data_IF_426337558511
#
_entry.id   IF_426337558511
#
_cell.length_a   1.000
_cell.length_b   1.000
_cell.length_c   1.000
_cell.angle_alpha   90.00
_cell.angle_beta   90.00
_cell.angle_gamma   90.00
#
_symmetry.space_group_name_H-M   'P 1'
#
loop_
_entity.id
_entity.type
_entity.pdbx_description
1 polymer ?
#
# COMPACT_ATOMS: atom_id res chain seq x y z
N UNK A 1 13.96 -8.84 -8.77
CA UNK A 1 12.52 -10.13 -9.11
C UNK A 1 13.29 -11.22 -9.73
N UNK A 2 12.98 -12.74 -9.32
CA UNK A 2 13.29 -13.84 -9.56
C UNK A 2 12.29 -14.23 -11.39
N UNK A 3 13.47 -14.12 -12.30
CA UNK A 3 12.42 -14.86 -13.42
C UNK A 3 11.30 -15.11 -13.59
N UNK A 4 11.46 -16.38 -12.86
CA UNK A 4 10.35 -17.67 -12.48
C UNK A 4 9.32 -16.91 -11.62
N UNK A 5 9.68 -15.87 -11.19
CA UNK A 5 7.97 -14.96 -9.96
C UNK A 5 6.64 -14.89 -11.08
N UNK A 6 6.25 -15.60 -10.44
CA UNK A 6 4.60 -15.57 -10.85
C UNK A 6 4.45 -15.77 -12.26
N UNK A 7 5.17 -16.91 -12.79
CA UNK A 7 4.92 -17.63 -14.34
C UNK A 7 4.33 -18.88 -14.57
N UNK A 8 4.33 -19.65 -13.25
CA UNK A 8 3.35 -20.77 -12.73
C UNK A 8 2.09 -20.81 -12.58
N UNK A 9 1.24 -21.57 -13.14
CA UNK A 9 -0.24 -21.31 -12.63
C UNK A 9 -0.29 -21.71 -11.50
N UNK A 10 -0.64 -20.99 -10.20
CA UNK A 10 -0.91 -21.04 -9.05
C UNK A 10 -2.16 -20.63 -8.29
N UNK A 11 -2.84 -21.35 -7.23
CA UNK A 11 -3.79 -20.12 -6.76
C UNK A 11 -3.42 -18.84 -6.57
N UNK A 12 -2.19 -18.21 -5.81
CA UNK A 12 -1.76 -17.06 -5.86
C UNK A 12 -0.82 -16.60 -7.20
N UNK A 13 -1.32 -15.96 -8.25
CA UNK A 13 -1.14 -15.46 -9.14
C UNK A 13 -0.74 -13.73 -9.09
N UNK A 14 0.10 -13.16 -9.75
CA UNK A 14 0.31 -11.50 -9.50
C UNK A 14 -0.82 -10.91 -9.55
N UNK A 15 -1.82 -10.81 -10.53
CA UNK A 15 -3.06 -9.82 -10.15
C UNK A 15 -3.61 -10.05 -8.39
N UNK A 16 -4.46 -11.63 -8.42
CA UNK A 16 -4.63 -12.05 -6.98
C UNK A 16 -4.04 -11.55 -5.95
N UNK A 17 -2.46 -11.58 -5.81
CA UNK A 17 -2.03 -11.12 -4.99
C UNK A 17 -1.84 -9.65 -4.80
N UNK A 18 -1.97 -9.00 -6.20
CA UNK A 18 -2.01 -7.31 -6.19
C UNK A 18 -3.29 -6.96 -5.23
N UNK A 19 -4.46 -7.14 -5.66
CA UNK A 19 -5.85 -7.19 -5.49
C UNK A 19 -6.23 -7.53 -4.15
N UNK A 20 -5.44 -8.26 -3.54
CA UNK A 20 -5.02 -8.64 -1.95
C UNK A 20 -4.24 -7.65 -1.14
N UNK A 21 -3.54 -7.26 -1.92
CA UNK A 21 -2.66 -6.20 -1.28
C UNK A 21 -3.79 -4.74 -0.73
N UNK A 22 -4.56 -4.45 -2.28
CA UNK A 22 -4.60 -3.26 -2.15
C UNK A 22 -6.40 -3.04 -1.44
N UNK A 23 -6.96 -4.51 -1.52
CA UNK A 23 -8.50 -4.49 -0.40
C UNK A 23 -7.34 -4.83 0.71
N UNK A 24 -8.33 -3.39 1.41
CA UNK A 24 -7.94 -2.44 3.32
C UNK A 24 -8.10 -4.06 3.73
N UNK A 25 -6.86 -4.98 4.47
CA UNK A 25 -6.84 -5.77 5.18
C UNK A 25 -7.32 -5.63 6.61
N UNK A 26 -8.42 -5.32 7.04
CA UNK A 26 -8.52 -4.39 8.01
C UNK A 26 -9.07 -5.71 9.26
N UNK A 27 -8.77 -7.01 8.55
CA UNK A 27 -8.95 -8.46 9.70
C UNK A 27 -7.43 -8.94 10.04
N UNK A 28 -7.26 -9.82 10.60
CA UNK A 28 -5.86 -10.51 10.49
C UNK A 28 -5.79 -11.22 9.31
N UNK A 29 -4.80 -11.13 8.62
CA UNK A 29 -4.23 -11.34 7.16
C UNK A 29 -4.38 -12.91 6.97
N UNK A 30 -4.87 -14.24 7.68
CA UNK A 30 -5.70 -15.34 7.50
C UNK A 30 -7.33 -15.05 7.37
N UNK A 31 -8.17 -14.58 7.79
CA UNK A 31 -8.96 -14.06 8.20
C UNK A 31 -9.29 -13.32 6.36
N UNK A 32 -8.85 -12.75 6.12
CA UNK A 32 -8.64 -11.81 4.87
C UNK A 32 -8.62 -12.45 3.61
N UNK A 33 -7.74 -13.39 3.66
CA UNK A 33 -7.28 -14.33 2.85
C UNK A 33 -8.45 -15.64 2.72
N UNK A 34 -8.82 -15.98 4.14
CA UNK A 34 -10.09 -17.05 3.66
C UNK A 34 -10.92 -16.29 2.90
N UNK A 35 -11.32 -14.91 2.82
CA UNK A 35 -12.98 -14.27 2.86
C UNK A 35 -12.26 -14.18 1.34
N UNK A 36 -11.39 -13.44 0.85
CA UNK A 36 -10.72 -13.19 -0.76
C UNK A 36 -11.15 -14.35 -1.27
N UNK A 37 -10.55 -15.52 -0.60
CA UNK A 37 -10.84 -17.28 -2.26
C UNK A 37 -11.82 -17.70 -1.83
N UNK A 38 -12.12 -17.16 -1.06
CA UNK A 38 -13.82 -18.05 -0.60
C UNK A 38 -14.48 -17.28 -1.48
N UNK A 39 -14.64 -15.87 -1.93
CA UNK A 39 -15.37 -14.88 -2.44
C UNK A 39 -15.27 -15.49 -4.64
N UNK A 40 -13.87 -15.86 -4.66
CA UNK A 40 -13.07 -16.63 -5.62
C UNK A 40 -13.67 -17.72 -6.18
N UNK A 41 -14.79 -18.52 -4.99
CA UNK A 41 -15.19 -19.86 -4.91
C UNK A 41 -13.59 -20.91 -5.06
N UNK A 42 -12.54 -20.20 -4.48
CA UNK A 42 -11.12 -20.95 -4.25
C UNK A 42 -10.39 -21.48 -2.85
N UNK A 43 -9.71 -22.20 -2.51
CA UNK A 43 -9.59 -22.99 -1.28
C UNK A 43 -8.24 -21.50 -0.94
N UNK A 44 -8.23 -21.03 0.24
CA UNK A 44 -7.41 -20.01 1.17
C UNK A 44 -6.18 -20.54 0.75
N UNK A 45 -5.46 -19.32 -0.03
CA UNK A 45 -3.66 -19.47 0.32
C UNK A 45 -3.01 -19.26 1.76
N UNK A 46 -2.44 -20.14 2.46
CA UNK A 46 -1.64 -19.76 3.90
C UNK A 46 -1.32 -18.46 4.18
N UNK A 47 -0.71 -17.90 4.59
CA UNK A 47 -0.12 -16.62 5.34
C UNK A 47 1.73 -16.91 4.78
N UNK A 48 2.21 -17.91 4.60
CA UNK A 48 3.58 -18.39 4.74
C UNK A 48 3.50 -17.84 3.34
N UNK A 49 2.41 -18.79 2.43
CA UNK A 49 2.46 -18.82 0.96
C UNK A 49 2.24 -16.51 0.12
N UNK A 50 1.59 -16.39 1.05
CA UNK A 50 1.50 -14.61 0.68
C UNK A 50 2.38 -14.27 0.74
N UNK A 51 2.85 -14.22 2.23
CA UNK A 51 4.52 -13.81 2.15
C UNK A 51 5.45 -14.01 1.74
N UNK A 52 5.75 -15.58 1.32
CA UNK A 52 6.90 -15.83 -0.22
C UNK A 52 6.67 -14.91 -1.35
N UNK A 53 5.19 -15.02 -1.60
CA UNK A 53 4.76 -14.19 -2.80
C UNK A 53 4.68 -12.81 -2.91
N UNK A 54 4.68 -12.13 -1.76
CA UNK A 54 4.59 -10.85 -1.32
C UNK A 54 6.56 -10.35 -1.88
N UNK A 55 7.38 -11.22 -1.00
CA UNK A 55 8.61 -11.06 -1.05
C UNK A 55 9.29 -11.23 -2.51
N UNK A 56 8.83 -12.00 -3.43
CA UNK A 56 9.06 -12.00 -5.00
C UNK A 56 8.47 -10.73 -5.51
N UNK A 57 7.95 -9.73 -4.79
CA UNK A 57 6.81 -8.42 -5.62
C UNK A 57 7.70 -7.38 -5.99
N UNK A 58 8.42 -6.90 -6.88
CA UNK A 58 9.16 -5.87 -7.28
C UNK A 58 7.99 -4.53 -6.84
N UNK A 59 8.67 -3.92 -5.52
CA UNK A 59 7.70 -2.86 -5.09
C UNK A 59 7.04 -1.75 -6.46
N UNK A 60 7.78 -1.51 -6.95
CA UNK A 60 8.00 -0.50 -8.05
C UNK A 60 6.14 -0.80 -9.17
N UNK A 61 5.79 -1.97 -8.82
CA UNK A 61 4.32 -2.38 -9.30
C UNK A 61 3.48 -1.11 -8.88
N UNK A 62 3.24 -0.94 -7.76
CA UNK A 62 2.63 0.26 -6.78
C UNK A 62 2.78 1.67 -7.17
N UNK A 63 3.79 2.14 -7.73
CA UNK A 63 4.18 3.47 -8.30
C UNK A 63 3.40 3.38 -10.13
N UNK A 64 4.10 2.00 -10.88
CA UNK A 64 3.21 2.28 -12.08
C UNK A 64 1.87 1.60 -12.04
N UNK A 65 1.29 0.86 -10.96
CA UNK A 65 -0.48 1.16 -10.66
C UNK A 65 -0.68 2.58 -10.24
N UNK A 66 -0.05 3.53 -9.15
CA UNK A 66 -0.97 4.46 -9.23
C UNK A 66 -0.90 5.36 -10.17
N UNK A 67 0.08 5.45 -11.56
CA UNK A 67 0.52 5.99 -12.25
C UNK A 67 -0.47 6.22 -13.52
N UNK A 68 -1.01 4.55 -13.38
CA UNK A 68 -2.27 4.20 -14.23
C UNK A 68 -3.52 4.19 -13.73
N UNK A 69 -3.55 4.76 -12.59
CA UNK A 69 -4.74 4.83 -12.01
C UNK A 69 -5.05 6.19 -12.19
N UNK A 70 -4.12 7.26 -11.62
CA UNK A 70 -4.47 8.48 -11.84
C UNK A 70 -4.24 9.19 -13.04
N UNK A 71 -3.59 8.43 -14.10
CA UNK A 71 -3.85 8.84 -15.29
C UNK A 71 -4.95 8.56 -16.03
N UNK A 72 -5.57 7.11 -15.81
CA UNK A 72 -7.10 6.77 -15.79
C UNK A 72 -8.03 7.69 -15.43
N UNK A 73 -7.72 8.16 -14.60
CA UNK A 73 -9.10 8.51 -13.37
C UNK A 73 -8.96 10.53 -14.22
N UNK A 74 -7.68 11.04 -14.87
CA UNK A 74 -7.70 12.18 -15.04
C UNK A 74 -8.32 12.51 -16.67
N UNK A 75 -8.01 11.25 -17.06
CA UNK A 75 -8.34 11.04 -18.71
C UNK A 75 -9.54 11.18 -18.86
N UNK A 76 -10.79 10.28 -17.91
CA UNK A 76 -11.95 10.05 -18.18
C UNK A 76 -12.76 10.98 -17.08
N UNK A 77 -12.50 11.78 -15.87
CA UNK A 77 -12.78 12.78 -15.34
C UNK A 77 -13.16 14.04 -16.17
N UNK A 78 -14.40 14.33 -17.18
CA UNK A 78 -14.61 15.58 -17.72
C UNK A 78 -15.18 16.74 -17.03
N UNK A 79 -15.79 16.34 -15.70
CA UNK A 79 -16.58 17.78 -14.74
C UNK A 79 -15.88 17.18 -13.69
N UNK A 80 -14.89 18.23 -13.20
CA UNK A 80 -14.62 18.27 -11.66
C UNK A 80 -15.33 19.46 -11.16
N UNK A 81 -15.75 18.73 -9.85
CA UNK A 81 -16.92 19.84 -9.24
C UNK A 81 -15.96 20.76 -8.66
N UNK A 82 -16.15 22.36 -8.67
CA UNK A 82 -15.89 23.19 -8.36
C UNK A 82 -15.79 23.99 -7.14
N UNK A 83 -15.44 24.14 -6.38
CA UNK A 83 -15.77 25.09 -5.67
C UNK A 83 -15.81 26.58 -5.52
N UNK A 84 -16.02 27.49 -5.81
CA UNK A 84 -15.81 28.93 -6.12
C UNK A 84 -14.73 29.04 -7.05
N UNK A 85 -15.05 27.98 -8.14
CA UNK A 85 -13.63 28.03 -9.12
C UNK A 85 -12.49 27.16 -9.16
N UNK A 86 -12.39 26.65 -8.05
CA UNK A 86 -10.57 25.74 -7.60
C UNK A 86 -11.63 24.19 -6.93
N UNK A 87 -10.86 23.91 -7.54
CA UNK A 87 -10.51 22.02 -7.02
C UNK A 87 -10.34 22.12 -5.61
N UNK A 88 -11.19 21.16 -4.88
CA UNK A 88 -10.85 21.62 -3.27
C UNK A 88 -10.50 19.67 -2.92
N UNK A 89 -9.42 19.50 -2.36
CA UNK A 89 -8.84 18.46 -2.15
C UNK A 89 -8.40 18.47 -0.52
N UNK A 90 -9.16 17.27 -0.13
CA UNK A 90 -8.90 17.14 1.74
C UNK A 90 -7.47 16.51 1.39
N UNK A 91 -6.31 16.63 2.17
CA UNK A 91 -4.99 15.77 2.58
C UNK A 91 -5.46 15.43 4.18
N UNK A 92 -5.51 13.76 4.27
CA UNK A 92 -5.13 13.30 5.41
C UNK A 92 -3.67 12.59 5.64
N UNK A 93 -3.02 12.49 6.91
CA UNK A 93 -1.96 11.37 6.88
C UNK A 93 -1.82 10.76 8.13
N UNK A 94 -0.89 9.90 7.90
CA UNK A 94 -1.08 8.93 8.93
C UNK A 94 0.75 8.56 8.90
N UNK A 95 1.35 9.11 10.24
CA UNK A 95 2.22 9.16 10.95
C UNK A 95 2.80 7.17 11.02
N UNK A 96 3.83 6.49 10.23
CA UNK A 96 4.37 5.37 10.37
C UNK A 96 5.57 4.93 11.70
N UNK A 97 5.49 4.39 12.05
CA UNK A 97 6.51 3.89 12.93
C UNK A 97 7.54 2.78 12.39
N UNK A 98 8.92 3.34 11.73
CA UNK A 98 9.46 2.14 11.01
C UNK A 98 10.61 1.74 12.09
N UNK A 99 11.13 0.37 11.92
CA UNK A 99 12.77 -0.17 12.54
C UNK A 99 13.37 0.47 12.86
N UNK A 100 14.48 0.56 13.68
CA UNK A 100 15.44 1.69 14.33
C UNK A 100 16.81 1.27 13.51
N UNK A 101 16.61 1.05 11.70
CA UNK A 101 17.66 0.74 11.31
C UNK A 101 18.73 2.16 10.75
N UNK A 102 19.72 1.78 10.62
CA UNK A 102 20.64 3.16 10.11
C UNK A 102 20.01 3.53 8.68
N UNK A 103 19.72 2.88 7.78
CA UNK A 103 19.37 2.96 6.35
C UNK A 103 17.88 4.07 6.63
N UNK A 104 17.07 3.68 7.38
CA UNK A 104 15.55 4.38 7.76
C UNK A 104 16.06 5.76 8.18
N UNK A 105 17.12 5.92 9.31
CA UNK A 105 16.89 6.81 10.25
C UNK A 105 17.84 8.08 8.40
N UNK A 106 18.82 7.77 8.33
CA UNK A 106 19.46 8.30 6.92
C UNK A 106 18.43 8.65 5.95
N UNK A 107 17.12 8.21 5.29
CA UNK A 107 16.54 8.08 4.30
C UNK A 107 15.20 9.09 5.20
N UNK A 108 14.77 8.68 6.10
CA UNK A 108 13.36 9.43 6.57
C UNK A 108 13.69 9.97 8.29
N UNK A 109 15.19 10.37 8.51
CA UNK A 109 15.54 11.07 9.56
C UNK A 109 14.74 10.25 10.79
N UNK A 110 14.86 11.09 12.05
CA UNK A 110 13.90 10.47 13.45
C UNK A 110 13.11 11.70 14.34
N UNK A 111 11.94 11.58 14.33
CA UNK A 111 11.20 12.37 15.39
C UNK A 111 11.43 11.95 16.59
N UNK A 112 11.80 13.50 17.30
CA UNK A 112 11.77 13.38 18.67
C UNK A 112 10.24 13.72 19.65
N UNK A 113 10.40 13.04 20.74
CA UNK A 113 8.74 13.44 22.03
C UNK A 113 9.40 14.58 23.09
N UNK A 114 8.37 15.30 22.97
CA UNK A 114 8.77 16.52 23.76
C UNK A 114 9.38 15.96 25.37
N UNK A 115 8.94 14.88 25.69
CA UNK A 115 9.96 14.68 26.90
C UNK A 115 11.68 14.02 26.05
N UNK A 116 11.81 14.65 25.65
CA UNK A 116 13.19 14.57 24.65
C UNK A 116 14.10 13.36 25.52
N UNK A 117 14.54 11.95 25.46
CA UNK A 117 15.48 11.53 25.86
C UNK A 117 16.70 10.94 24.39
N UNK A 118 17.76 11.42 24.22
CA UNK A 118 18.27 11.31 23.47
C UNK A 118 18.42 9.76 21.93
N UNK A 119 18.43 8.96 23.24
CA UNK A 119 17.85 7.23 22.72
C UNK A 119 16.90 6.94 22.16
N UNK A 120 15.41 7.83 22.38
CA UNK A 120 14.18 7.17 22.27
C UNK A 120 13.65 8.02 20.74
N UNK A 121 15.03 8.25 20.14
CA UNK A 121 14.38 8.99 18.48
C UNK A 121 14.02 7.87 17.79
N UNK A 122 12.80 7.66 17.15
CA UNK A 122 12.16 6.90 16.13
C UNK A 122 12.32 7.29 14.61
N UNK A 123 12.71 6.29 13.75
CA UNK A 123 12.27 6.92 12.15
C UNK A 123 10.84 6.70 11.48
N UNK A 124 10.11 7.92 11.51
CA UNK A 124 8.67 8.13 10.73
C UNK A 124 7.97 8.29 9.76
N UNK A 125 7.75 8.10 8.74
CA UNK A 125 7.05 8.43 7.72
C UNK A 125 5.71 8.60 8.03
N UNK A 126 5.35 9.43 6.87
CA UNK A 126 4.39 10.41 6.53
C UNK A 126 3.81 9.56 5.48
N UNK A 127 2.48 8.76 5.61
CA UNK A 127 1.86 8.30 4.37
C UNK A 127 0.51 9.43 4.30
N UNK A 128 0.58 10.32 3.09
CA UNK A 128 -0.34 11.24 3.07
C UNK A 128 -1.10 10.80 1.80
N UNK A 129 -2.65 10.63 2.08
CA UNK A 129 -3.82 10.21 1.34
C UNK A 129 -4.43 11.71 0.64
N UNK A 130 -4.50 12.05 -0.52
CA UNK A 130 -5.22 13.40 -1.02
C UNK A 130 -6.43 12.69 -1.59
N UNK A 131 -7.80 13.35 -1.10
CA UNK A 131 -9.01 13.24 -1.63
C UNK A 131 -9.14 14.09 -2.36
N UNK A 132 -9.81 14.09 -3.70
CA UNK A 132 -10.59 14.98 -4.10
C UNK A 132 -12.00 15.55 -4.26
N UNK A 133 -12.30 16.46 -3.67
CA UNK A 133 -13.38 16.15 -2.53
C UNK A 133 -14.69 16.61 -3.99
N UNK A 134 -15.79 15.91 -4.47
CA UNK A 134 -17.09 15.64 -5.34
C UNK A 134 -18.11 16.15 -4.70
#
# INVERSE_FOLDING_TARGET
MKPSAFTRNRQLTLPRLLIAMINLLNKSLAVELYRYFKNLGKKAVTKQAFSFARENLNPQVFESLNEIFVNSYYKNVTNCKTHKGYIVAACDATGISLPKTKEFVKDFGCVKNQLGNRNRRMPIVRLYLIFIMI
#
